data_IF_017624134196
#
_entry.id   IF_017624134196
#
_cell.length_a   1.000
_cell.length_b   1.000
_cell.length_c   1.000
_cell.angle_alpha   90.00
_cell.angle_beta   90.00
_cell.angle_gamma   90.00
#
_symmetry.space_group_name_H-M   'P 1'
#
loop_
_entity.id
_entity.type
_entity.pdbx_description
1 polymer ?
#
# COMPACT_ATOMS: atom_id res chain seq x y z
N UNK A 1 8.15 1.35 -0.25
CA UNK A 1 7.21 2.77 -0.58
C UNK A 1 7.86 4.42 -0.53
N UNK A 2 9.36 4.14 0.57
CA UNK A 2 9.99 5.26 0.78
C UNK A 2 11.68 5.24 -0.02
N UNK A 3 11.44 4.45 -1.24
CA UNK A 3 12.76 4.22 -1.68
C UNK A 3 12.81 3.67 -3.05
N UNK A 4 13.70 3.66 -4.36
CA UNK A 4 13.70 3.32 -4.93
C UNK A 4 14.40 2.00 -4.91
N UNK A 5 13.47 1.05 -6.35
CA UNK A 5 14.51 -0.47 -6.27
C UNK A 5 16.28 0.29 -6.73
N UNK A 6 17.02 -0.71 -5.46
CA UNK A 6 18.57 -0.68 -6.18
C UNK A 6 18.87 -0.68 -7.21
N UNK A 7 18.12 -1.63 -8.16
CA UNK A 7 18.45 -2.50 -9.26
C UNK A 7 18.17 -1.34 -10.64
N UNK A 8 17.34 -0.63 -10.32
CA UNK A 8 17.56 0.38 -11.54
C UNK A 8 18.15 1.54 -11.18
N UNK A 9 18.99 1.60 -10.30
CA UNK A 9 20.42 2.51 -10.30
C UNK A 9 21.23 2.14 -10.47
N UNK A 10 22.15 3.14 -11.45
CA UNK A 10 23.48 2.95 -11.59
C UNK A 10 24.20 2.81 -10.62
N UNK A 11 24.48 3.08 -9.04
CA UNK A 11 25.28 3.26 -8.02
C UNK A 11 23.80 3.11 -7.15
N UNK A 12 23.86 1.90 -6.55
CA UNK A 12 22.96 0.97 -5.62
C UNK A 12 22.99 1.51 -4.31
N UNK A 13 24.38 2.60 -3.50
CA UNK A 13 23.73 3.45 -2.59
C UNK A 13 23.83 4.74 -2.73
N UNK A 14 23.17 5.35 -4.23
CA UNK A 14 23.21 6.54 -4.37
C UNK A 14 22.06 6.91 -5.19
N UNK A 15 20.91 5.84 -5.33
CA UNK A 15 19.55 5.29 -6.24
C UNK A 15 18.70 6.51 -5.99
N UNK A 16 18.40 7.17 -4.66
CA UNK A 16 17.94 8.52 -4.48
C UNK A 16 17.99 9.54 -4.90
N UNK A 17 20.04 9.73 -5.45
CA UNK A 17 20.57 10.73 -5.36
C UNK A 17 19.87 11.16 -7.04
N UNK A 18 20.30 10.10 -7.82
CA UNK A 18 19.79 9.16 -9.28
C UNK A 18 18.66 9.63 -9.40
N UNK A 19 17.20 9.32 -8.57
CA UNK A 19 15.87 9.86 -9.00
C UNK A 19 15.90 11.22 -8.84
N UNK A 20 16.42 12.03 -7.86
CA UNK A 20 16.66 13.04 -7.57
C UNK A 20 17.06 14.03 -8.24
N UNK A 21 18.00 13.48 -9.53
CA UNK A 21 18.44 14.13 -10.82
C UNK A 21 17.51 14.03 -12.11
N UNK A 22 16.85 12.81 -12.12
CA UNK A 22 15.56 12.26 -12.85
C UNK A 22 14.68 13.66 -12.92
N UNK A 23 14.37 13.59 -11.50
CA UNK A 23 13.26 14.51 -11.28
C UNK A 23 13.66 16.03 -12.09
N UNK A 24 15.04 16.59 -11.68
CA UNK A 24 15.46 17.74 -11.84
C UNK A 24 15.66 17.93 -13.36
N UNK A 25 15.84 16.84 -14.30
CA UNK A 25 16.50 16.93 -15.79
C UNK A 25 14.97 17.35 -16.11
N UNK A 26 13.99 16.66 -15.70
CA UNK A 26 12.37 15.93 -16.37
C UNK A 26 11.96 17.89 -16.30
N UNK A 27 12.14 18.11 -15.03
CA UNK A 27 11.31 19.91 -14.97
C UNK A 27 12.45 20.42 -15.72
N UNK A 28 13.53 20.31 -16.04
CA UNK A 28 14.39 21.65 -17.32
C UNK A 28 13.72 21.15 -18.53
N UNK A 29 13.13 20.12 -18.86
CA UNK A 29 12.35 20.00 -19.87
C UNK A 29 11.09 20.44 -20.20
N UNK A 30 10.57 21.14 -19.40
CA UNK A 30 9.28 21.19 -18.72
C UNK A 30 8.31 20.41 -18.59
N UNK A 31 8.51 19.69 -18.50
CA UNK A 31 7.80 17.98 -17.87
C UNK A 31 7.54 17.49 -16.63
N UNK A 32 6.55 16.77 -16.00
CA UNK A 32 6.15 16.71 -15.22
C UNK A 32 6.68 14.80 -14.80
N UNK A 33 6.47 14.69 -13.53
CA UNK A 33 7.01 13.33 -12.99
C UNK A 33 5.80 12.90 -12.26
N UNK A 34 5.34 11.73 -12.51
CA UNK A 34 3.97 11.01 -12.08
C UNK A 34 4.87 9.86 -11.44
N UNK A 35 4.57 9.39 -10.35
CA UNK A 35 5.14 7.72 -10.12
C UNK A 35 4.11 6.94 -10.25
N UNK A 36 4.16 5.54 -9.77
CA UNK A 36 2.55 4.58 -9.58
C UNK A 36 3.00 4.26 -8.07
N UNK A 37 2.00 4.01 -7.44
CA UNK A 37 1.72 3.54 -6.24
C UNK A 37 0.32 2.27 -6.42
N UNK A 38 0.75 1.11 -5.80
CA UNK A 38 -0.21 0.19 -5.45
C UNK A 38 -0.67 0.57 -4.24
N UNK A 39 -2.11 0.62 -3.84
CA UNK A 39 -2.73 1.23 -2.53
C UNK A 39 -3.39 -0.30 -2.73
N UNK A 40 -3.43 -1.08 -2.81
CA UNK A 40 -4.62 -1.70 -2.65
C UNK A 40 -3.69 -3.22 -2.21
N UNK A 41 -2.90 -3.21 -2.19
CA UNK A 41 -1.98 -4.65 -1.79
C UNK A 41 -0.62 -4.12 -1.19
N UNK A 42 0.61 -5.06 -0.73
CA UNK A 42 1.45 -5.23 -0.41
C UNK A 42 2.27 -6.05 -1.19
N UNK A 43 3.92 -6.76 -0.92
CA UNK A 43 4.08 -7.94 -1.15
C UNK A 43 4.07 -8.75 0.35
N UNK A 44 3.65 -10.29 0.11
CA UNK A 44 3.71 -10.55 1.48
C UNK A 44 4.92 -10.54 2.54
N UNK A 45 5.66 -10.55 2.10
CA UNK A 45 6.96 -10.28 2.94
C UNK A 45 7.57 -8.88 2.79
N UNK A 46 6.29 -7.92 3.01
CA UNK A 46 6.59 -6.43 2.74
C UNK A 46 7.92 -6.00 3.51
N UNK A 47 8.66 -5.37 3.38
CA UNK A 47 10.05 -4.63 4.41
C UNK A 47 10.37 -3.20 3.83
N UNK A 48 10.41 -1.91 3.94
CA UNK A 48 10.89 -0.84 3.60
C UNK A 48 12.29 -1.04 3.42
N UNK A 49 13.00 -1.06 2.28
CA UNK A 49 14.46 -1.20 2.27
C UNK A 49 15.23 0.46 2.68
N UNK A 50 14.76 1.33 2.85
CA UNK A 50 14.47 2.72 3.36
C UNK A 50 13.52 3.41 3.48
N UNK A 51 13.31 4.12 5.03
CA UNK A 51 12.39 4.75 5.51
C UNK A 51 12.68 5.91 6.24
N UNK A 52 12.13 7.26 6.18
CA UNK A 52 12.18 8.39 7.51
C UNK A 52 12.58 7.57 9.08
N UNK A 53 13.00 8.23 9.53
CA UNK A 53 13.27 7.97 10.73
C UNK A 53 12.11 7.65 11.82
N UNK A 54 11.89 6.84 12.28
CA UNK A 54 10.53 6.70 13.45
C UNK A 54 9.22 6.55 12.30
N UNK A 55 9.39 6.26 11.18
CA UNK A 55 8.32 5.63 10.36
C UNK A 55 8.04 4.06 10.72
N UNK A 56 6.94 3.77 11.04
CA UNK A 56 6.58 2.37 11.23
C UNK A 56 6.43 1.52 9.82
N UNK A 57 6.57 0.47 9.52
CA UNK A 57 6.16 -0.31 8.58
C UNK A 57 4.96 -0.81 8.56
N UNK A 58 4.11 -1.14 7.39
CA UNK A 58 2.82 -1.66 7.22
C UNK A 58 2.69 -2.90 8.11
N UNK A 59 2.23 -3.12 8.83
CA UNK A 59 2.29 -4.41 10.30
C UNK A 59 2.63 -4.64 10.74
N UNK A 60 4.11 -3.41 11.35
CA UNK A 60 4.88 -3.43 12.06
C UNK A 60 4.43 -3.05 13.73
N UNK A 61 2.76 -2.76 13.97
CA UNK A 61 2.18 -2.42 15.17
C UNK A 61 0.74 -2.80 14.54
N UNK A 62 0.45 -4.13 14.61
CA UNK A 62 -0.71 -4.93 14.36
C UNK A 62 -0.85 -5.39 15.04
N UNK A 63 -2.14 -5.45 15.76
CA UNK A 63 -2.66 -6.55 16.76
C UNK A 63 -2.88 -7.85 15.48
N UNK A 64 -2.06 -8.74 15.55
CA UNK A 64 -2.17 -10.29 14.80
C UNK A 64 -3.30 -11.32 15.46
N UNK A 65 -3.69 -10.72 16.72
CA UNK A 65 -4.72 -11.88 17.63
C UNK A 65 -6.06 -11.40 16.99
N UNK A 66 -6.32 -10.30 16.32
CA UNK A 66 -7.62 -10.46 15.82
C UNK A 66 -7.35 -10.14 14.24
N UNK A 67 -8.65 -10.85 13.82
CA UNK A 67 -8.79 -10.61 12.39
C UNK A 67 -9.24 -9.42 11.73
N UNK A 68 -9.88 -8.37 12.33
CA UNK A 68 -9.71 -6.93 11.95
C UNK A 68 -9.57 -6.43 12.79
N UNK A 69 -9.01 -4.89 12.97
CA UNK A 69 -8.93 -3.81 14.11
C UNK A 69 -8.61 -2.78 12.73
N UNK A 70 -9.27 -1.63 13.44
CA UNK A 70 -9.29 -0.40 12.80
C UNK A 70 -7.57 -0.03 12.57
N UNK A 71 -6.61 -0.21 12.99
CA UNK A 71 -5.52 0.68 13.34
C UNK A 71 -4.53 -0.52 13.03
N UNK A 72 -5.32 -1.67 12.63
CA UNK A 72 -4.29 -2.38 11.35
C UNK A 72 -4.00 -2.43 10.50
N UNK A 73 -3.25 -2.94 9.47
CA UNK A 73 -2.50 -2.20 8.06
C UNK A 73 -3.33 -3.71 7.20
N UNK A 74 -3.34 -4.80 8.18
CA UNK A 74 -3.61 -6.08 7.82
C UNK A 74 -5.06 -6.62 8.02
N UNK A 75 -5.42 -7.46 7.60
CA UNK A 75 -6.45 -8.51 7.75
C UNK A 75 -5.35 -9.85 8.44
N UNK A 76 -6.20 -10.49 9.27
CA UNK A 76 -5.73 -11.61 9.37
C UNK A 76 -6.51 -12.89 9.96
N UNK A 77 -6.20 -14.28 9.61
CA UNK A 77 -6.89 -15.66 10.27
C UNK A 77 -5.60 -15.77 11.50
N UNK A 78 -6.23 -15.21 12.55
CA UNK A 78 -6.12 -15.73 13.70
C UNK A 78 -5.50 -16.84 14.36
N UNK A 79 -4.97 -17.68 14.63
CA UNK A 79 -3.97 -19.01 15.09
C UNK A 79 -4.11 -20.36 13.89
N UNK A 80 -3.73 -19.13 12.71
CA UNK A 80 -3.62 -20.07 11.39
C UNK A 80 -2.23 -19.42 10.54
N UNK A 81 -1.11 -20.61 10.18
CA UNK A 81 -0.22 -20.25 9.53
C UNK A 81 -0.68 -20.04 7.60
N UNK A 82 0.16 -19.18 7.20
CA UNK A 82 -0.17 -19.24 5.64
C UNK A 82 0.24 -20.74 5.13
N UNK A 83 0.07 -20.94 4.06
CA UNK A 83 0.14 -21.99 3.46
C UNK A 83 0.07 -21.53 1.83
N UNK A 84 1.38 -22.17 1.57
CA UNK A 84 1.62 -21.75 -0.48
C UNK A 84 0.66 -22.65 -0.73
N UNK A 85 -0.03 -22.24 -1.99
CA UNK A 85 -1.51 -23.44 -2.69
C UNK A 85 -0.33 -24.26 -3.55
N UNK A 86 0.38 -25.17 -3.63
CA UNK A 86 1.09 -26.10 -3.24
C UNK A 86 0.52 -27.25 -4.53
N UNK A 87 -0.92 -27.56 -4.61
CA UNK A 87 -1.63 -28.58 -5.14
C UNK A 87 -1.57 -28.61 -6.79
N UNK A 88 -0.58 -27.51 -7.07
CA UNK A 88 -1.13 -27.44 -8.68
C UNK A 88 0.54 -27.78 -9.19
N UNK A 89 1.25 -28.62 -10.38
CA UNK A 89 2.22 -28.46 -10.96
C UNK A 89 2.57 -27.22 -11.35
N UNK A 90 3.25 -26.40 -9.97
CA UNK A 90 3.40 -24.40 -10.59
C UNK A 90 5.21 -24.53 -10.27
N UNK A 91 5.10 -24.12 -11.53
CA UNK A 91 6.69 -23.80 -12.32
C UNK A 91 6.53 -22.36 -12.85
N UNK A 92 7.32 -21.42 -11.96
CA UNK A 92 8.02 -19.92 -12.35
C UNK A 92 8.14 -20.35 -13.46
N UNK A 93 8.22 -19.11 -14.40
CA UNK A 93 8.24 -18.81 -15.56
C UNK A 93 9.99 -18.70 -15.60
N UNK A 94 9.99 -19.48 -16.95
CA UNK A 94 11.58 -19.55 -16.95
C UNK A 94 12.53 -20.53 -16.15
N UNK A 95 11.74 -21.41 -15.39
CA UNK A 95 12.34 -22.31 -14.92
C UNK A 95 13.43 -22.57 -13.74
N UNK A 96 13.55 -21.04 -13.23
CA UNK A 96 14.45 -20.89 -12.04
C UNK A 96 13.66 -19.76 -11.21
N UNK A 97 13.64 -20.49 -9.84
CA UNK A 97 13.19 -19.09 -9.04
C UNK A 97 13.81 -18.04 -8.69
N UNK A 98 13.60 -17.07 -8.89
CA UNK A 98 14.51 -15.70 -8.31
C UNK A 98 15.11 -15.58 -6.71
N UNK A 99 16.29 -15.47 -6.36
CA UNK A 99 16.55 -15.57 -4.98
C UNK A 99 15.46 -14.89 -4.10
N UNK A 100 14.78 -13.87 -4.70
CA UNK A 100 13.90 -12.87 -3.49
C UNK A 100 12.47 -13.49 -3.59
N UNK A 101 12.47 -14.63 -4.32
CA UNK A 101 10.56 -14.81 -5.19
C UNK A 101 10.79 -16.59 -4.99
N UNK A 102 11.14 -17.30 -3.95
CA UNK A 102 11.49 -18.69 -3.76
C UNK A 102 9.76 -19.32 -3.40
N UNK A 103 9.19 -18.65 -2.99
CA UNK A 103 7.86 -18.89 -2.99
C UNK A 103 7.33 -19.25 -1.53
N UNK A 104 8.64 -19.14 -0.65
CA UNK A 104 8.32 -19.57 1.07
C UNK A 104 7.76 -18.55 1.29
N UNK A 105 6.88 -18.26 2.51
CA UNK A 105 6.77 -17.55 3.18
C UNK A 105 5.95 -18.19 4.31
N UNK A 106 7.03 -17.95 5.86
CA UNK A 106 7.07 -17.77 7.02
C UNK A 106 5.81 -17.40 7.78
N UNK A 107 4.95 -17.63 7.86
CA UNK A 107 3.64 -16.10 8.22
C UNK A 107 2.81 -16.78 9.06
N UNK A 108 2.84 -16.33 10.17
CA UNK A 108 1.79 -16.60 11.44
C UNK A 108 1.32 -15.57 12.31
N UNK A 109 0.15 -15.18 12.30
CA UNK A 109 -1.20 -15.75 11.57
C UNK A 109 -1.00 -15.31 10.11
N UNK A 110 -1.85 -15.86 9.29
CA UNK A 110 -1.64 -15.75 7.61
C UNK A 110 -2.91 -14.37 7.69
N UNK A 111 -2.11 -13.81 6.74
CA UNK A 111 -3.05 -12.42 6.14
C UNK A 111 -3.67 -12.94 5.31
N UNK A 112 -4.65 -12.07 4.91
CA UNK A 112 -6.21 -12.31 3.40
C UNK A 112 -4.83 -12.16 2.43
N UNK A 113 -5.11 -12.18 1.43
CA UNK A 113 -4.25 -12.07 -0.10
C UNK A 113 -4.99 -10.67 -0.66
N UNK A 114 -3.97 -10.24 -1.59
CA UNK A 114 -4.42 -9.32 -2.23
C UNK A 114 -5.43 -9.10 -3.10
N UNK A 115 -6.17 -9.78 -3.20
CA UNK A 115 -7.55 -9.89 -3.87
C UNK A 115 -8.54 -10.01 -2.48
N UNK A 116 -8.35 -10.44 -1.67
CA UNK A 116 -9.22 -10.53 -0.59
C UNK A 116 -9.77 -12.21 -0.20
N UNK A 117 -8.77 -12.95 -0.46
CA UNK A 117 -9.13 -14.41 0.17
C UNK A 117 -8.68 -14.54 1.75
N UNK A 118 -9.53 -15.37 2.31
CA UNK A 118 -9.75 -15.22 3.66
C UNK A 118 -9.16 -16.66 3.94
N UNK A 119 -8.84 -17.30 3.35
CA UNK A 119 -8.27 -18.93 3.72
C UNK A 119 -7.04 -18.83 4.01
N UNK A 120 -6.00 -19.28 4.78
CA UNK A 120 -4.83 -19.62 5.29
C UNK A 120 -3.85 -20.11 4.21
N UNK A 121 -4.68 -21.55 3.63
CA UNK A 121 -4.35 -21.99 2.22
C UNK A 121 -5.12 -20.99 1.43
N UNK A 122 -4.89 -19.93 0.12
CA UNK A 122 -5.81 -19.85 -0.67
C UNK A 122 -5.64 -20.64 -2.23
N UNK A 123 -6.58 -20.57 -2.72
CA UNK A 123 -6.60 -21.00 -4.48
C UNK A 123 -5.24 -20.72 -5.09
N UNK A 124 -4.72 -20.78 -5.88
CA UNK A 124 -3.80 -20.75 -6.50
C UNK A 124 -3.49 -19.46 -7.63
N UNK A 125 -4.98 -19.31 -8.05
CA UNK A 125 -5.26 -18.18 -8.66
C UNK A 125 -6.36 -17.07 -7.87
N UNK A 126 -5.74 -16.66 -6.67
CA UNK A 126 -5.67 -16.15 -5.64
C UNK A 126 -4.38 -15.29 -5.38
N UNK A 127 -4.15 -13.97 -5.51
CA UNK A 127 -3.05 -13.17 -5.29
C UNK A 127 -2.29 -13.27 -3.65
N UNK A 128 -1.84 -14.69 -4.11
CA UNK A 128 -1.11 -15.28 -2.63
C UNK A 128 -0.52 -15.21 -2.22
N UNK A 129 1.02 -14.52 -3.04
CA UNK A 129 1.95 -13.60 -3.05
C UNK A 129 1.79 -12.24 -2.61
N UNK A 130 1.06 -11.64 -2.25
CA UNK A 130 0.34 -10.13 -1.50
C UNK A 130 -0.42 -10.22 -0.53
N UNK A 131 -0.63 -9.10 0.38
CA UNK A 131 -1.68 -9.17 1.47
C UNK A 131 -2.17 -8.08 1.35
N UNK A 132 -3.60 -7.64 1.20
CA UNK A 132 -4.55 -6.92 1.42
C UNK A 132 -4.58 -5.80 2.58
N UNK A 133 -4.23 -4.46 1.88
CA UNK A 133 -4.24 -3.28 2.87
C UNK A 133 -5.70 -3.34 3.40
N UNK A 134 -5.52 -3.19 4.87
CA UNK A 134 -7.01 -2.97 5.27
C UNK A 134 -6.80 -1.36 5.50
N UNK A 135 -8.00 -0.36 5.06
CA UNK A 135 -8.69 0.44 4.86
C UNK A 135 -10.19 1.06 5.42
N UNK A 136 -10.06 -0.02 6.81
CA UNK A 136 -11.06 0.14 7.45
C UNK A 136 -12.76 0.00 7.25
N UNK A 137 -12.43 -1.23 6.17
CA UNK A 137 -13.84 -1.93 5.67
C UNK A 137 -14.02 -3.16 6.28
N UNK A 138 -15.15 -3.70 7.48
CA UNK A 138 -14.78 -4.67 8.03
C UNK A 138 -15.56 -6.13 7.47
N UNK A 139 -14.81 -7.12 8.11
CA UNK A 139 -15.12 -8.46 7.54
C UNK A 139 -16.26 -8.60 7.18
N UNK A 140 -17.49 -8.01 7.40
CA UNK A 140 -18.88 -7.96 7.03
C UNK A 140 -19.60 -7.18 6.35
N UNK A 141 -18.20 -6.49 5.86
CA UNK A 141 -18.31 -5.37 4.37
C UNK A 141 -18.96 -3.76 5.00
N UNK A 142 -19.33 -3.47 6.43
CA UNK A 142 -19.67 -2.56 6.87
C UNK A 142 -18.36 -1.76 7.35
N UNK A 143 -18.31 -0.46 7.39
CA UNK A 143 -17.33 0.61 7.28
C UNK A 143 -16.96 1.23 8.26
N UNK A 144 -15.59 1.16 9.23
CA UNK A 144 -15.01 1.63 10.15
C UNK A 144 -14.88 3.53 9.87
N UNK A 145 -15.09 4.22 9.03
CA UNK A 145 -14.58 5.52 8.75
C UNK A 145 -15.79 5.60 8.49
N UNK A 146 -16.35 7.54 8.57
CA UNK A 146 -16.90 8.00 8.36
C UNK A 146 -17.10 8.19 6.57
N UNK A 147 -18.72 8.20 6.25
CA UNK A 147 -19.14 8.39 4.97
C UNK A 147 -19.17 9.85 4.92
N UNK A 148 -18.32 10.23 3.24
CA UNK A 148 -18.43 11.31 2.55
C UNK A 148 -19.95 11.72 2.71
N UNK A 149 -20.44 13.29 3.14
CA UNK A 149 -21.51 13.57 2.70
C UNK A 149 -21.72 13.82 1.32
N UNK A 150 -23.21 14.06 1.11
CA UNK A 150 -23.59 13.91 -0.36
C UNK A 150 -23.39 15.29 -1.09
N UNK A 151 -23.38 16.64 -0.12
CA UNK A 151 -23.22 17.70 -0.17
C UNK A 151 -21.70 18.41 -0.44
N UNK A 152 -20.79 17.46 0.19
CA UNK A 152 -19.22 17.40 0.01
C UNK A 152 -18.67 17.11 -1.31
N UNK A 153 -19.08 15.95 -1.79
CA UNK A 153 -18.60 14.54 -2.94
C UNK A 153 -18.14 15.97 -3.97
N UNK A 154 -19.14 17.11 -4.07
CA UNK A 154 -19.11 17.63 -5.69
C UNK A 154 -17.97 19.11 -5.49
N UNK A 155 -17.44 19.59 -4.12
CA UNK A 155 -17.29 20.60 -3.70
C UNK A 155 -15.00 20.59 -3.83
N UNK A 156 -14.76 21.79 -3.69
CA UNK A 156 -13.74 22.25 -3.73
C UNK A 156 -12.75 20.84 -2.69
N UNK A 157 -11.86 20.62 -3.27
CA UNK A 157 -10.08 19.67 -2.29
C UNK A 157 -10.68 20.50 -1.43
N UNK A 158 -10.36 21.88 -0.68
CA UNK A 158 -10.36 22.44 0.90
C UNK A 158 -11.77 21.86 1.55
N UNK A 159 -12.91 21.85 0.90
CA UNK A 159 -13.43 21.11 1.73
C UNK A 159 -13.97 20.09 1.96
N UNK A 160 -13.41 19.08 0.99
CA UNK A 160 -12.77 17.87 1.91
C UNK A 160 -11.79 17.40 2.76
N UNK A 161 -10.70 18.48 2.26
CA UNK A 161 -9.93 18.69 3.46
C UNK A 161 -10.11 19.25 5.27
N UNK A 162 -11.02 19.81 5.18
CA UNK A 162 -11.31 20.65 6.22
C UNK A 162 -12.65 19.36 7.17
N UNK A 163 -13.08 18.56 6.41
CA UNK A 163 -14.12 17.54 6.59
C UNK A 163 -13.21 16.61 6.90
N UNK A 164 -12.16 16.12 6.76
CA UNK A 164 -11.37 14.67 7.60
C UNK A 164 -10.49 15.46 8.36
N UNK A 165 -10.35 16.56 9.17
CA UNK A 165 -9.27 17.21 9.79
C UNK A 165 -9.30 16.21 11.24
N UNK A 166 -10.98 16.69 11.76
CA UNK A 166 -11.27 15.72 12.62
C UNK A 166 -11.75 14.52 13.00
N UNK A 167 -11.77 13.45 12.26
CA UNK A 167 -12.27 12.04 11.47
C UNK A 167 -11.31 11.17 12.24
N UNK A 168 -11.78 10.58 12.99
CA UNK A 168 -10.48 8.97 13.25
C UNK A 168 -10.97 8.08 12.09
N UNK A 169 -9.94 7.69 11.48
CA UNK A 169 -9.35 7.00 10.39
C UNK A 169 -8.38 5.95 10.36
N UNK A 170 -8.70 5.19 9.47
CA UNK A 170 -7.76 3.88 9.82
C UNK A 170 -6.01 4.31 9.40
N UNK A 171 -5.64 3.60 10.63
CA UNK A 171 -3.68 4.09 10.33
C UNK A 171 -3.34 3.73 8.42
N UNK A 172 -3.98 2.76 8.17
CA UNK A 172 -3.08 2.62 6.70
C UNK A 172 -3.59 4.13 5.97
N UNK A 173 -4.25 4.91 6.10
CA UNK A 173 -5.27 6.11 5.25
C UNK A 173 -4.01 7.25 5.51
N UNK A 174 -3.06 7.08 6.92
CA UNK A 174 -2.37 8.13 7.19
C UNK A 174 -1.17 7.57 6.97
N UNK A 175 -0.87 6.21 6.96
CA UNK A 175 0.91 6.00 6.02
C UNK A 175 0.46 6.56 4.57
N UNK A 176 -0.82 6.19 3.58
CA UNK A 176 -0.22 6.68 2.39
C UNK A 176 -0.41 7.92 1.68
N UNK A 177 -1.06 8.69 2.96
CA UNK A 177 -0.99 9.98 2.85
C UNK A 177 0.35 10.47 3.26
N UNK A 178 1.33 9.99 4.15
CA UNK A 178 2.43 9.93 4.86
C UNK A 178 3.82 9.67 3.30
N UNK A 179 3.36 8.90 2.71
CA UNK A 179 3.77 8.13 1.51
C UNK A 179 3.93 9.13 0.22
N UNK A 180 2.72 10.00 0.39
CA UNK A 180 2.61 10.50 -0.80
C UNK A 180 3.27 12.45 -0.64
N UNK A 181 3.39 12.70 0.71
CA UNK A 181 3.88 13.40 1.51
C UNK A 181 5.00 13.59 0.93
N UNK A 182 6.02 12.37 1.16
CA UNK A 182 6.86 12.26 1.09
C UNK A 182 7.73 12.60 -0.30
N UNK A 183 7.20 12.14 -1.40
CA UNK A 183 7.44 11.95 -2.66
C UNK A 183 7.33 13.46 -3.29
N UNK A 184 5.93 14.12 -3.00
CA UNK A 184 6.28 15.48 -3.44
C UNK A 184 7.10 16.15 -2.85
N UNK A 185 7.79 15.71 -1.48
CA UNK A 185 8.74 16.84 -1.24
C UNK A 185 10.22 16.59 -1.91
N UNK A 186 10.08 15.27 -2.45
CA UNK A 186 11.06 14.94 -3.12
C UNK A 186 11.21 15.42 -4.65
N UNK A 187 10.01 16.23 -5.08
CA UNK A 187 9.93 16.96 -6.30
C UNK A 187 8.81 16.14 -7.25
N UNK A 188 8.30 15.01 -7.12
CA UNK A 188 6.98 13.93 -7.86
C UNK A 188 6.14 15.15 -8.32
N UNK A 189 5.44 15.22 -8.80
CA UNK A 189 4.25 15.96 -9.34
C UNK A 189 3.36 15.52 -9.33
N UNK A 190 3.15 14.10 -8.86
CA UNK A 190 1.87 13.11 -9.09
C UNK A 190 1.89 11.63 -9.20
N UNK A 191 0.60 11.24 -9.04
CA UNK A 191 0.76 9.81 -8.90
C UNK A 191 -0.47 9.35 -9.29
N UNK A 192 0.53 8.33 -9.85
CA UNK A 192 -0.79 7.12 -10.77
C UNK A 192 -1.51 6.27 -9.96
N UNK A 193 -2.43 5.59 -9.27
CA UNK A 193 -3.02 4.75 -8.49
C UNK A 193 -3.05 3.69 -9.09
N UNK A 194 -2.89 2.32 -8.94
CA UNK A 194 -3.30 0.93 -9.65
C UNK A 194 -4.28 0.36 -8.90
N UNK A 195 -5.10 -0.33 -9.14
CA UNK A 195 -6.56 -0.89 -8.41
C UNK A 195 -7.19 0.57 -8.01
N UNK A 196 -7.41 1.06 -8.01
CA UNK A 196 -7.80 2.52 -7.30
C UNK A 196 -9.91 2.30 -7.31
N UNK A 197 -10.09 1.54 -7.99
CA UNK A 197 -11.15 0.92 -7.55
C UNK A 197 -11.56 -0.21 -6.48
N UNK A 198 -10.87 -0.79 -6.12
CA UNK A 198 -10.67 -1.64 -5.03
C UNK A 198 -10.65 -0.79 -3.61
N UNK A 199 -10.52 0.59 -3.52
CA UNK A 199 -9.94 0.99 -2.09
C UNK A 199 -11.10 2.10 -1.65
N UNK A 200 -11.66 2.20 -1.07
CA UNK A 200 -12.97 3.41 -0.61
C UNK A 200 -13.07 4.35 -1.05
N UNK A 201 -13.64 5.36 -1.68
CA UNK A 201 -13.92 6.33 -2.07
C UNK A 201 -13.73 7.39 -1.61
N UNK A 202 -13.91 7.05 0.02
CA UNK A 202 -13.60 8.11 0.97
C UNK A 202 -12.44 8.07 1.05
N UNK A 203 -11.21 7.40 1.03
CA UNK A 203 -9.72 7.50 1.10
C UNK A 203 -9.65 8.18 0.34
N UNK A 204 -10.00 8.17 -1.29
CA UNK A 204 -9.50 9.07 -2.24
C UNK A 204 -9.79 10.73 -2.47
N UNK A 205 -10.93 10.74 -0.98
CA UNK A 205 -11.59 12.13 -1.12
C UNK A 205 -10.44 12.80 0.14
N UNK A 206 -10.07 11.86 1.29
CA UNK A 206 -9.15 12.34 2.48
C UNK A 206 -7.44 12.57 1.97
N UNK A 207 -6.96 11.64 1.28
CA UNK A 207 -5.77 11.77 0.30
C UNK A 207 -5.33 12.77 -0.68
N UNK A 208 -6.64 12.39 -2.00
CA UNK A 208 -6.13 13.94 -2.63
C UNK A 208 -6.66 15.09 -2.18
N UNK A 209 -7.33 15.49 -1.35
CA UNK A 209 -7.48 16.52 -0.45
C UNK A 209 -5.84 17.05 0.45
N UNK A 210 -5.22 16.23 1.07
CA UNK A 210 -4.76 16.77 1.87
C UNK A 210 -3.41 16.65 1.28
N UNK A 211 -3.00 15.87 -0.39
CA UNK A 211 -2.11 16.01 -1.29
C UNK A 211 -2.08 17.50 -2.04
N UNK A 212 -3.44 18.49 -2.16
CA UNK A 212 -3.21 19.21 -2.44
C UNK A 212 -3.07 20.37 -1.75
N UNK A 213 -3.11 20.37 -0.70
CA UNK A 213 -2.98 21.80 0.18
C UNK A 213 -1.49 22.18 0.71
#
# INVERSE_FOLDING_TARGET
YYDVNPDLAINFTNRMGEFSELIERTHNHVMKVIIDIVPNHVARNYESLGKPKGVKDFGEEDDTSKEYDKNNNFYYVPGKSFQVPTDVNYQVLGGNAHPLADGFFDENPAKWTGNGARAPKPDINDWYETVKVNYGVKPDGSYDFPTLPKNIETKDYRVHYAFWQDKELPNSWYKFRDIALFWLDKGVDGFRYDMAEMVPVEFWSFMNSAIKM
#
